data_IF_461429836333
#
_entry.id   IF_461429836333
#
_cell.length_a   1.000
_cell.length_b   1.000
_cell.length_c   1.000
_cell.angle_alpha   90.00
_cell.angle_beta   90.00
_cell.angle_gamma   90.00
#
_symmetry.space_group_name_H-M   'P 1'
#
loop_
_entity.id
_entity.type
_entity.pdbx_description
1 polymer ?
#
# COMPACT_ATOMS: atom_id res chain seq x y z
N UNK A 1 -4.95 17.69 6.12
CA UNK A 1 -3.69 17.30 5.70
C UNK A 1 -4.16 16.01 6.37
N UNK A 2 -3.77 14.53 5.62
CA UNK A 2 -3.36 13.17 6.40
C UNK A 2 -3.45 12.91 7.29
N UNK A 3 -4.37 12.35 8.21
CA UNK A 3 -3.99 12.37 10.09
C UNK A 3 -4.82 10.87 10.26
N UNK A 4 -4.46 10.18 11.24
CA UNK A 4 -4.84 9.23 12.05
C UNK A 4 -4.84 9.40 13.45
N UNK A 5 -6.03 9.20 14.06
CA UNK A 5 -6.43 9.23 15.23
C UNK A 5 -6.68 8.22 16.14
N UNK A 6 -6.20 7.96 17.02
CA UNK A 6 -6.09 7.03 18.02
C UNK A 6 -6.95 7.00 19.34
N UNK A 7 -7.69 6.18 20.05
CA UNK A 7 -8.35 6.45 20.97
C UNK A 7 -9.43 5.19 21.44
N UNK A 8 -9.29 5.25 22.56
CA UNK A 8 -10.59 4.52 23.63
C UNK A 8 -12.19 4.87 23.31
N UNK A 9 -12.97 4.16 23.83
CA UNK A 9 -14.62 4.76 23.57
C UNK A 9 -15.01 3.90 24.69
N UNK A 10 -16.60 3.99 24.75
CA UNK A 10 -17.24 3.16 25.85
C UNK A 10 -16.56 2.70 27.35
N UNK A 11 -15.89 3.81 27.68
CA UNK A 11 -15.07 3.48 29.18
C UNK A 11 -13.91 2.39 29.02
N UNK A 12 -13.37 2.30 27.59
CA UNK A 12 -12.25 1.20 27.60
C UNK A 12 -12.77 0.20 27.11
N UNK A 13 -14.19 0.10 26.39
CA UNK A 13 -14.15 -1.60 25.94
C UNK A 13 -14.59 -1.42 24.72
N UNK A 14 -13.89 -0.30 24.09
CA UNK A 14 -13.85 -0.55 22.52
C UNK A 14 -12.59 0.91 22.15
N UNK A 15 -11.50 -0.14 21.34
CA UNK A 15 -10.38 0.49 20.83
C UNK A 15 -10.95 1.30 19.13
N UNK A 16 -10.51 2.47 19.22
CA UNK A 16 -11.18 3.42 18.16
C UNK A 16 -9.49 4.22 17.13
N UNK A 17 -9.64 3.93 15.58
CA UNK A 17 -8.78 4.30 15.29
C UNK A 17 -9.52 5.04 14.02
N UNK A 18 -9.30 6.04 13.65
CA UNK A 18 -10.00 6.81 12.41
C UNK A 18 -8.78 7.39 11.57
N UNK A 19 -9.20 7.56 10.45
CA UNK A 19 -8.22 8.24 9.58
C UNK A 19 -8.89 9.02 8.53
N UNK A 20 -8.17 10.49 8.28
CA UNK A 20 -8.47 11.32 7.15
C UNK A 20 -7.54 11.23 5.84
N UNK A 21 -7.75 10.93 4.95
CA UNK A 21 -7.14 10.32 4.09
C UNK A 21 -7.25 11.03 2.03
N UNK A 22 -7.77 12.34 2.66
CA UNK A 22 -8.51 13.00 1.29
C UNK A 22 -7.31 13.12 0.13
N UNK A 23 -6.08 13.87 0.84
CA UNK A 23 -5.38 14.24 0.48
C UNK A 23 -4.10 12.77 0.06
N UNK A 24 -4.00 11.78 0.82
CA UNK A 24 -3.45 10.81 0.24
C UNK A 24 -3.68 9.96 -1.42
N UNK A 25 -5.38 9.92 -1.47
CA UNK A 25 -6.13 9.44 -2.12
C UNK A 25 -6.05 9.94 -3.46
N UNK A 26 -6.14 11.44 -3.70
CA UNK A 26 -6.10 11.86 -4.39
C UNK A 26 -4.36 12.30 -5.67
N UNK A 27 -3.53 12.18 -4.31
CA UNK A 27 -2.25 12.12 -4.68
C UNK A 27 -1.91 10.95 -5.14
N UNK A 28 -2.64 9.84 -5.04
CA UNK A 28 -2.89 8.14 -5.82
C UNK A 28 -3.57 8.54 -7.24
N UNK A 29 -4.70 9.39 -7.05
CA UNK A 29 -5.18 9.27 -7.92
C UNK A 29 -4.92 10.25 -9.54
N UNK A 30 -4.22 10.85 -8.77
CA UNK A 30 -3.34 12.08 -9.64
C UNK A 30 -2.23 11.16 -10.35
N UNK A 31 -1.26 10.08 -9.75
CA UNK A 31 -0.26 9.63 -10.09
C UNK A 31 0.01 8.54 -11.47
N UNK A 32 -1.48 7.70 -10.63
CA UNK A 32 -1.90 6.38 -11.13
C UNK A 32 -2.93 7.10 -12.66
N UNK A 33 -3.50 7.89 -12.81
CA UNK A 33 -4.61 8.45 -13.77
C UNK A 33 -5.66 7.60 -13.34
N UNK A 34 -6.31 7.32 -12.18
CA UNK A 34 -7.38 6.44 -11.82
C UNK A 34 -8.91 7.02 -12.18
N UNK A 35 -9.61 6.09 -12.64
CA UNK A 35 -11.05 6.26 -13.12
C UNK A 35 -11.49 6.63 -11.54
N UNK A 36 -12.73 7.15 -11.59
CA UNK A 36 -13.65 7.15 -10.48
C UNK A 36 -13.98 6.30 -9.06
N UNK A 37 -13.85 5.00 -10.01
CA UNK A 37 -14.66 3.93 -9.39
C UNK A 37 -13.17 3.03 -8.81
N UNK A 38 -12.25 3.58 -9.26
CA UNK A 38 -10.84 2.50 -9.46
C UNK A 38 -10.07 3.62 -8.18
N UNK A 39 -10.45 4.94 -8.07
CA UNK A 39 -10.02 5.91 -6.95
C UNK A 39 -10.59 5.58 -5.39
N UNK A 40 -11.95 5.05 -5.56
CA UNK A 40 -12.72 4.44 -4.44
C UNK A 40 -11.75 3.28 -4.08
N UNK A 41 -11.72 2.66 -5.00
CA UNK A 41 -11.43 0.84 -4.53
C UNK A 41 -10.19 1.34 -3.86
N UNK A 42 -8.79 2.15 -4.42
CA UNK A 42 -7.26 2.08 -3.97
C UNK A 42 -7.40 3.10 -2.91
N UNK A 43 -8.67 3.84 -2.78
CA UNK A 43 -8.74 5.13 -1.45
C UNK A 43 -9.29 3.97 -0.38
N UNK A 44 -9.79 3.19 -0.36
CA UNK A 44 -10.44 2.76 0.48
C UNK A 44 -9.35 1.40 1.26
N UNK A 45 -8.63 0.80 -0.29
CA UNK A 45 -7.62 -0.12 0.45
C UNK A 45 -6.16 0.37 1.14
N UNK A 46 -5.97 1.82 0.81
CA UNK A 46 -4.86 2.48 1.29
C UNK A 46 -5.45 2.92 2.63
N UNK A 47 -6.40 3.69 2.87
CA UNK A 47 -7.23 3.92 4.53
C UNK A 47 -7.53 2.79 5.31
N UNK A 48 -7.56 1.64 4.77
CA UNK A 48 -7.73 0.61 5.43
C UNK A 48 -6.34 -0.22 5.31
N UNK A 49 -5.66 0.37 4.73
CA UNK A 49 -4.10 -0.31 4.98
C UNK A 49 -4.03 0.13 6.32
N UNK A 50 -3.30 1.44 6.51
CA UNK A 50 -3.26 2.29 7.52
C UNK A 50 -4.05 1.88 8.92
N UNK A 51 -4.95 2.28 8.89
CA UNK A 51 -5.71 1.93 10.07
C UNK A 51 -5.09 0.20 10.25
N UNK A 52 -4.86 -0.66 9.48
CA UNK A 52 -4.56 -2.12 9.87
C UNK A 52 -3.47 -1.70 10.48
N UNK A 53 -2.35 -0.87 9.73
CA UNK A 53 -0.87 -0.88 9.52
C UNK A 53 -1.22 -0.53 11.59
N UNK A 54 -1.87 0.23 12.03
CA UNK A 54 -2.30 0.64 13.37
C UNK A 54 -2.39 -0.13 14.10
N UNK A 55 -3.11 -0.89 13.79
CA UNK A 55 -3.71 -2.00 14.66
C UNK A 55 -2.92 -3.40 15.23
N UNK A 56 -1.64 -3.83 13.94
CA UNK A 56 -1.20 -4.97 13.69
C UNK A 56 0.00 -4.64 14.73
N UNK A 57 0.90 -3.42 13.83
CA UNK A 57 2.03 -3.32 13.54
C UNK A 57 2.56 -2.94 15.08
N UNK A 58 3.74 -3.13 15.47
CA UNK A 58 4.26 -3.19 16.77
C UNK A 58 5.70 -2.22 16.67
N UNK A 59 6.34 -2.40 15.66
CA UNK A 59 7.85 -1.29 15.72
C UNK A 59 7.84 -0.62 14.24
N UNK A 60 8.17 0.49 14.15
CA UNK A 60 9.29 0.97 13.27
C UNK A 60 9.32 0.67 12.21
N UNK A 61 9.96 -0.11 12.01
CA UNK A 61 10.42 -1.28 11.29
C UNK A 61 9.60 -2.18 10.77
N UNK A 62 8.74 -2.71 11.02
CA UNK A 62 7.46 -3.78 10.32
C UNK A 62 6.19 -3.12 9.34
N UNK A 63 6.08 -3.30 8.22
CA UNK A 63 5.52 -2.86 6.82
C UNK A 63 4.06 -4.15 7.24
N UNK A 64 3.06 -3.40 6.72
CA UNK A 64 2.08 -4.23 6.32
C UNK A 64 1.46 -4.23 4.75
N UNK A 65 1.74 -5.26 4.03
CA UNK A 65 0.99 -5.11 2.63
C UNK A 65 -0.63 -6.07 2.59
N UNK A 66 -0.91 -5.19 1.96
CA UNK A 66 -2.51 -5.56 1.97
C UNK A 66 -2.28 -5.98 -0.01
N UNK A 67 -3.24 -7.40 -0.18
CA UNK A 67 -3.29 -7.27 -1.71
C UNK A 67 -4.66 -7.96 -2.02
N UNK A 68 -5.18 -7.32 -2.39
CA UNK A 68 -6.43 -7.72 -3.04
C UNK A 68 -6.33 -8.67 -4.02
N UNK A 69 -6.59 -9.46 -4.35
CA UNK A 69 -6.69 -10.41 -5.77
C UNK A 69 -8.03 -10.49 -6.02
N UNK A 70 -9.07 -10.08 -7.27
CA UNK A 70 -10.36 -10.23 -7.40
C UNK A 70 -10.05 -10.54 -9.17
N UNK A 71 -11.18 -10.98 -8.98
CA UNK A 71 -11.60 -11.53 -10.45
C UNK A 71 -12.44 -10.58 -11.47
N UNK A 72 -12.75 -9.57 -11.21
CA UNK A 72 -12.90 -8.17 -11.53
C UNK A 72 -12.23 -7.39 -12.30
N UNK A 73 -12.67 -6.20 -13.51
CA UNK A 73 -12.32 -5.34 -14.53
C UNK A 73 -11.05 -5.08 -13.56
N UNK A 74 -10.80 -4.14 -11.87
CA UNK A 74 -9.65 -3.54 -11.77
C UNK A 74 -8.36 -4.83 -11.79
N UNK A 75 -8.82 -5.60 -11.89
CA UNK A 75 -7.60 -6.54 -12.03
C UNK A 75 -6.39 -7.09 -10.68
N UNK A 76 -6.64 -6.11 -10.05
CA UNK A 76 -5.96 -6.52 -8.33
C UNK A 76 -5.72 -4.79 -7.41
N UNK A 77 -5.41 -5.35 -6.21
CA UNK A 77 -4.79 -3.80 -5.50
C UNK A 77 -3.70 -4.39 -4.55
N UNK A 78 -2.75 -3.41 -4.61
CA UNK A 78 -1.28 -4.19 -3.46
C UNK A 78 -1.52 -2.48 -3.38
N UNK A 79 -1.49 -2.61 -1.42
CA UNK A 79 -1.00 -1.06 -0.76
C UNK A 79 0.14 -2.12 0.42
N UNK A 80 1.00 -0.88 0.39
CA UNK A 80 2.12 -1.29 1.62
C UNK A 80 1.58 0.13 1.93
N UNK A 81 1.74 -0.25 4.13
CA UNK A 81 1.68 0.84 4.68
C UNK A 81 2.26 0.46 5.99
N UNK A 82 2.44 1.50 6.55
CA UNK A 82 3.89 1.13 8.07
C UNK A 82 3.54 2.43 9.06
N UNK A 83 3.55 1.52 10.67
CA UNK A 83 3.22 2.47 11.66
C UNK A 83 3.72 4.48 11.78
N UNK A 84 4.18 4.69 10.58
CA UNK A 84 4.20 6.04 10.81
C UNK A 84 3.33 7.28 9.69
N UNK A 85 2.38 6.41 9.49
CA UNK A 85 1.44 6.63 8.45
C UNK A 85 1.66 7.04 7.02
N UNK A 86 2.55 6.37 6.58
CA UNK A 86 3.31 6.48 5.26
C UNK A 86 2.58 5.28 4.36
N UNK A 87 1.90 5.15 3.29
CA UNK A 87 1.21 4.61 2.68
C UNK A 87 1.39 4.59 0.74
N UNK A 88 1.65 3.35 0.13
CA UNK A 88 1.48 3.64 -1.07
C UNK A 88 0.58 2.30 -1.91
N UNK A 89 0.36 2.78 -3.32
CA UNK A 89 -0.47 1.11 -3.70
C UNK A 89 -0.82 1.68 -5.33
N UNK A 90 -1.02 0.49 -5.68
CA UNK A 90 -1.36 0.81 -7.45
C UNK A 90 -2.76 -0.10 -7.35
N UNK A 91 -2.99 -0.04 -8.56
CA UNK A 91 -4.56 -1.32 -9.45
C UNK A 91 -3.15 -1.23 -10.25
N UNK A 92 -3.85 -2.66 -10.78
CA UNK A 92 -3.24 -3.67 -12.20
C UNK A 92 -4.04 -2.51 -13.66
N UNK A 93 -5.70 -2.06 -13.11
CA UNK A 93 -6.24 -1.62 -14.74
C UNK A 93 -6.77 -0.20 -13.98
N UNK A 94 -6.01 1.01 -14.20
CA UNK A 94 -6.26 2.74 -13.31
C UNK A 94 -7.17 2.68 -14.16
N UNK A 95 -7.36 2.68 -15.14
CA UNK A 95 -8.66 3.04 -16.08
C UNK A 95 -9.98 2.46 -16.53
N UNK A 96 -9.89 1.14 -15.36
CA UNK A 96 -11.24 0.76 -15.68
C UNK A 96 -12.36 1.08 -15.03
N UNK A 97 -13.48 0.65 -15.35
CA UNK A 97 -14.67 1.69 -15.15
C UNK A 97 -15.62 0.23 -15.37
N UNK A 98 -16.75 0.54 -14.46
CA UNK A 98 -17.78 -0.19 -14.26
C UNK A 98 -19.08 0.79 -14.32
N UNK A 99 -20.63 -0.05 -14.74
CA UNK A 99 -21.55 0.72 -14.30
C UNK A 99 -21.81 1.02 -12.91
N UNK A 100 -22.67 2.84 -12.34
CA UNK A 100 -22.98 3.06 -11.13
C UNK A 100 -24.19 1.70 -10.77
N UNK A 101 -23.91 1.41 -9.33
CA UNK A 101 -24.93 0.80 -8.69
C UNK A 101 -26.38 1.40 -8.95
N UNK A 102 -27.21 0.63 -8.46
CA UNK A 102 -28.91 0.97 -8.64
C UNK A 102 -29.03 2.22 -7.65
N UNK A 103 -28.34 2.65 -6.35
CA UNK A 103 -28.10 3.61 -5.54
C UNK A 103 -27.37 5.21 -6.05
N UNK A 104 -26.96 4.84 -7.09
CA UNK A 104 -26.53 5.76 -7.96
C UNK A 104 -24.68 5.91 -7.39
N UNK A 105 -24.25 5.15 -6.66
CA UNK A 105 -22.95 4.76 -5.97
C UNK A 105 -21.62 4.12 -6.98
N UNK A 106 -20.43 4.44 -7.03
CA UNK A 106 -19.37 3.78 -7.54
C UNK A 106 -19.67 2.27 -7.25
N UNK A 107 -19.55 1.72 -8.12
CA UNK A 107 -19.35 -0.22 -7.92
C UNK A 107 -18.01 -0.51 -7.28
N UNK A 108 -17.91 -0.41 -6.61
CA UNK A 108 -16.38 -0.92 -5.46
C UNK A 108 -16.17 -2.76 -5.79
N UNK A 109 -17.45 -2.93 -5.39
CA UNK A 109 -17.79 -4.53 -5.50
C UNK A 109 -17.46 -5.12 -6.97
N UNK A 110 -17.91 -4.60 -7.84
CA UNK A 110 -18.42 -5.31 -9.14
C UNK A 110 -17.03 -5.11 -10.05
N UNK A 111 -15.86 -3.86 -9.69
CA UNK A 111 -14.70 -3.21 -10.25
C UNK A 111 -13.68 -4.35 -9.55
N UNK A 112 -13.61 -4.95 -8.51
CA UNK A 112 -12.96 -6.11 -7.40
C UNK A 112 -13.17 -7.32 -7.79
N UNK A 113 -14.54 -7.48 -8.22
CA UNK A 113 -14.95 -8.58 -8.35
C UNK A 113 -15.24 -9.75 -7.22
N UNK A 114 -14.80 -11.00 -7.18
CA UNK A 114 -14.74 -12.14 -6.59
C UNK A 114 -13.45 -12.26 -6.36
N UNK A 115 -12.80 -13.08 -5.01
CA UNK A 115 -11.29 -13.41 -5.00
C UNK A 115 -10.92 -13.37 -3.92
N UNK A 116 -9.31 -13.25 -3.34
CA UNK A 116 -8.90 -12.79 -2.04
C UNK A 116 -8.16 -11.80 -1.55
N UNK A 117 -8.82 -11.74 -0.39
CA UNK A 117 -8.12 -10.38 0.87
C UNK A 117 -6.96 -11.15 1.36
N UNK A 118 -5.22 -10.55 1.06
CA UNK A 118 -4.12 -11.25 1.61
C UNK A 118 -3.55 -10.22 2.58
N UNK A 119 -3.25 -10.67 3.42
CA UNK A 119 -2.33 -9.25 4.32
C UNK A 119 -1.09 -10.21 4.67
N UNK A 120 -0.02 -9.19 4.55
CA UNK A 120 1.55 -9.84 4.44
C UNK A 120 1.65 -8.77 5.32
N UNK A 121 2.71 -9.00 6.91
CA UNK A 121 2.73 -8.39 7.70
C UNK A 121 4.82 -8.85 7.85
N UNK A 122 5.73 -7.93 7.13
CA UNK A 122 7.20 -7.88 7.34
C UNK A 122 7.50 -7.72 8.64
N UNK A 123 8.57 -8.36 8.91
CA UNK A 123 9.10 -8.18 10.55
C UNK A 123 10.09 -7.55 10.72
N UNK A 124 11.27 -6.95 11.76
CA UNK A 124 12.58 -6.61 11.16
C UNK A 124 13.57 -7.76 10.97
N UNK A 125 13.32 -8.90 11.67
CA UNK A 125 13.91 -9.90 11.21
C UNK A 125 14.17 -10.16 9.81
N UNK A 126 13.08 -9.95 8.57
CA UNK A 126 12.82 -10.13 7.42
C UNK A 126 11.94 -11.62 7.07
N UNK A 127 11.32 -11.74 8.27
CA UNK A 127 10.27 -13.10 8.50
C UNK A 127 9.09 -12.15 7.55
N UNK A 128 7.99 -12.99 7.19
CA UNK A 128 7.14 -12.65 6.21
C UNK A 128 5.72 -13.57 7.19
N UNK A 129 4.65 -12.61 8.00
CA UNK A 129 3.83 -13.77 7.92
C UNK A 129 2.38 -13.27 7.05
N UNK A 130 1.95 -14.13 6.70
CA UNK A 130 0.55 -13.75 5.74
C UNK A 130 -0.53 -14.68 5.73
N UNK A 131 -1.25 -14.20 5.65
CA UNK A 131 -2.69 -14.34 5.99
C UNK A 131 -3.90 -13.83 4.54
N UNK A 132 -4.79 -15.04 4.74
CA UNK A 132 -5.78 -14.63 3.51
C UNK A 132 -6.61 -15.34 3.55
N UNK A 133 -7.64 -14.27 2.99
CA UNK A 133 -9.37 -14.69 3.60
C UNK A 133 -9.51 -14.84 2.32
N UNK A 134 -11.29 -15.38 2.22
CA UNK A 134 -12.14 -15.54 0.49
C UNK A 134 -12.38 -13.40 0.70
N UNK A 135 -12.87 -12.67 -0.35
CA UNK A 135 -13.17 -11.61 -0.09
C UNK A 135 -14.63 -12.42 -0.06
N UNK A 136 -15.82 -10.92 0.96
CA UNK A 136 -17.44 -11.31 1.32
C UNK A 136 -17.86 -10.48 -0.14
N UNK A 137 -17.50 -9.44 0.05
CA UNK A 137 -18.16 -8.01 -1.13
C UNK A 137 -17.57 -7.98 -2.06
N UNK A 138 -16.32 -7.14 -1.96
CA UNK A 138 -14.95 -6.71 -2.86
C UNK A 138 -14.84 -5.23 -2.68
N UNK A 139 -15.94 -4.73 -1.57
CA UNK A 139 -15.82 -3.37 -1.35
C UNK A 139 -15.08 -2.92 -0.02
N UNK A 140 -13.66 -3.84 -0.15
CA UNK A 140 -12.65 -3.89 1.08
C UNK A 140 -12.98 -3.54 2.56
N UNK A 141 -14.17 -2.91 3.07
CA UNK A 141 -14.59 -2.40 4.07
C UNK A 141 -15.07 -3.68 5.00
N UNK A 142 -15.73 -4.50 4.28
CA UNK A 142 -16.28 -5.84 4.91
C UNK A 142 -15.29 -6.72 4.92
N UNK A 143 -14.42 -6.91 4.06
CA UNK A 143 -13.38 -7.64 3.72
C UNK A 143 -12.06 -7.65 4.94
N UNK A 144 -12.09 -6.23 4.78
CA UNK A 144 -11.00 -6.34 5.84
C UNK A 144 -11.83 -6.21 7.66
N UNK A 145 -13.38 -6.28 8.27
CA UNK A 145 -13.77 -6.76 8.81
C UNK A 145 -14.25 -8.57 9.27
N UNK A 146 -13.97 -9.02 7.97
CA UNK A 146 -13.91 -10.04 8.21
C UNK A 146 -12.54 -10.80 8.14
N UNK A 147 -11.56 -10.16 7.91
CA UNK A 147 -10.30 -10.59 7.62
C UNK A 147 -9.71 -10.13 9.51
N UNK A 148 -10.29 -9.78 10.21
CA UNK A 148 -9.78 -9.03 11.50
C UNK A 148 -10.51 -10.00 12.24
N UNK A 149 -11.18 -10.23 11.82
CA UNK A 149 -12.36 -11.58 12.85
C UNK A 149 -11.91 -12.83 12.41
N UNK A 150 -12.03 -13.24 11.15
CA UNK A 150 -11.32 -14.86 10.70
C UNK A 150 -9.85 -14.98 11.35
N UNK A 151 -9.17 -14.02 11.24
CA UNK A 151 -7.44 -14.51 11.00
C UNK A 151 -6.84 -13.58 12.45
N UNK A 152 -6.86 -12.17 12.95
CA UNK A 152 -6.77 -11.92 14.19
C UNK A 152 -7.51 -12.39 15.31
N UNK A 153 -8.83 -12.81 15.21
CA UNK A 153 -9.91 -12.69 16.03
C UNK A 153 -9.91 -11.56 16.99
N UNK A 154 -10.65 -10.69 16.07
CA UNK A 154 -10.89 -9.27 16.61
C UNK A 154 -11.43 -8.71 15.77
N UNK A 155 -13.14 -9.04 16.81
CA UNK A 155 -14.41 -8.23 16.31
C UNK A 155 -14.55 -6.55 16.27
N UNK A 156 -14.82 -6.54 14.80
CA UNK A 156 -14.35 -5.30 14.42
C UNK A 156 -15.08 -4.78 13.62
N UNK A 157 -15.59 -3.27 13.85
CA UNK A 157 -16.57 -2.59 12.61
C UNK A 157 -16.06 -1.36 11.94
N UNK A 158 -15.60 -1.92 10.36
CA UNK A 158 -14.72 -0.99 9.79
C UNK A 158 -15.63 -0.21 8.51
N UNK A 159 -15.61 0.78 8.61
CA UNK A 159 -16.19 1.96 7.54
C UNK A 159 -15.03 2.58 6.90
N UNK A 160 -14.99 2.51 5.41
CA UNK A 160 -14.00 3.10 4.58
C UNK A 160 -14.77 3.92 3.56
N UNK A 161 -14.51 5.67 3.20
CA UNK A 161 -15.37 6.08 2.34
C UNK A 161 -14.31 6.34 1.44
N UNK A 162 -14.66 6.86 0.12
CA UNK A 162 -13.95 7.45 -0.84
C UNK A 162 -15.37 8.62 -1.44
N UNK A 163 -15.35 9.55 -1.89
CA UNK A 163 -16.31 10.46 -2.20
C UNK A 163 -15.44 11.26 -3.60
N UNK A 164 -15.65 11.35 -5.01
CA UNK A 164 -15.14 12.18 -5.67
C UNK A 164 -16.22 12.79 -6.33
N UNK A 165 -15.82 14.10 -6.77
CA UNK A 165 -16.50 14.97 -7.41
C UNK A 165 -16.28 15.44 -9.05
N UNK A 166 -16.94 15.89 -9.87
CA UNK A 166 -16.86 16.36 -10.97
C UNK A 166 -16.24 15.20 -11.94
N UNK A 167 -15.03 15.50 -12.49
CA UNK A 167 -14.49 14.46 -13.77
C UNK A 167 -13.94 13.57 -12.39
N UNK A 168 -13.50 13.18 -11.39
CA UNK A 168 -13.21 12.14 -10.21
C UNK A 168 -12.29 12.87 -9.34
N UNK A 169 -12.15 14.04 -8.94
CA UNK A 169 -11.19 14.59 -7.62
C UNK A 169 -12.02 14.12 -6.82
N UNK A 170 -11.10 13.81 -5.82
CA UNK A 170 -11.36 13.25 -4.52
C UNK A 170 -11.83 14.65 -3.76
N UNK A 171 -13.14 14.54 -3.32
CA UNK A 171 -13.33 15.75 -2.29
C UNK A 171 -13.12 15.03 -0.93
N UNK A 172 -13.53 13.72 -0.62
CA UNK A 172 -13.61 13.08 0.64
C UNK A 172 -13.04 11.95 0.84
N UNK A 173 -12.19 11.39 1.80
CA UNK A 173 -11.83 10.22 1.61
C UNK A 173 -11.15 9.91 3.42
N UNK A 174 -11.35 8.85 4.03
CA UNK A 174 -11.65 8.24 5.27
C UNK A 174 -11.98 7.20 5.38
N UNK A 175 -11.89 6.90 6.90
CA UNK A 175 -12.16 5.30 7.62
C UNK A 175 -11.70 5.36 8.63
N UNK A 176 -12.86 4.56 9.72
CA UNK A 176 -13.13 4.45 11.03
C UNK A 176 -12.77 2.69 11.17
N UNK A 177 -11.98 2.14 12.52
CA UNK A 177 -12.17 1.14 12.52
C UNK A 177 -12.23 1.06 13.85
N UNK A 178 -13.56 0.16 14.46
CA UNK A 178 -13.73 0.26 15.98
C UNK A 178 -13.83 -1.42 16.40
N UNK A 179 -12.68 -1.67 17.21
CA UNK A 179 -12.80 -3.44 17.81
C UNK A 179 -13.14 -2.96 18.93
N UNK A 180 -13.90 -4.03 19.00
CA UNK A 180 -14.43 -4.93 20.45
C UNK A 180 -13.19 -5.05 21.37
N UNK A 181 -12.93 -4.32 22.30
CA UNK A 181 -12.09 -5.29 23.49
C UNK A 181 -12.64 -6.47 24.40
N UNK A 182 -11.82 -7.38 25.09
CA UNK A 182 -12.04 -8.34 26.17
C UNK A 182 -12.96 -7.88 27.61
N UNK A 183 -14.13 -8.38 27.15
CA UNK A 183 -14.93 -8.04 28.36
C UNK A 183 -15.69 -6.66 28.10
N UNK A 184 -16.16 -6.46 26.98
CA UNK A 184 -16.93 -5.32 26.61
C UNK A 184 -18.07 -4.93 27.08
N UNK A 185 -18.87 -4.83 27.73
CA UNK A 185 -20.40 -4.95 28.31
C UNK A 185 -20.99 -4.65 26.50
N UNK A 186 -22.26 -5.23 27.08
CA UNK A 186 -23.64 -5.99 25.99
C UNK A 186 -23.36 -4.25 26.05
N UNK A 187 -24.33 -3.50 26.89
CA UNK A 187 -24.64 -2.01 26.82
C UNK A 187 -24.10 -0.95 26.19
N UNK A 188 -22.48 -1.32 26.29
CA UNK A 188 -21.70 -0.87 25.07
C UNK A 188 -21.77 -0.97 23.43
N UNK A 189 -21.85 -2.69 23.54
CA UNK A 189 -22.20 -3.10 22.24
C UNK A 189 -23.41 -2.60 21.56
N UNK A 190 -24.07 -2.88 22.31
CA UNK A 190 -25.80 -2.14 21.46
C UNK A 190 -26.00 -1.13 21.11
N UNK A 191 -25.39 -0.12 21.87
CA UNK A 191 -25.17 0.99 21.71
C UNK A 191 -24.64 1.59 20.44
N UNK A 192 -23.28 1.06 19.88
CA UNK A 192 -22.42 1.41 19.08
C UNK A 192 -23.02 0.30 18.23
N UNK A 193 -23.75 -0.80 18.15
CA UNK A 193 -24.52 -1.10 16.54
C UNK A 193 -25.75 -0.26 16.44
N UNK A 194 -26.27 0.23 17.39
CA UNK A 194 -27.50 1.30 17.40
C UNK A 194 -27.25 2.61 16.09
N UNK A 195 -25.93 3.12 16.65
CA UNK A 195 -25.46 3.82 16.33
C UNK A 195 -24.53 3.85 14.92
N UNK A 196 -24.44 2.38 14.28
CA UNK A 196 -24.01 1.83 13.36
C UNK A 196 -24.75 2.22 12.11
N UNK A 197 -26.63 1.79 12.88
CA UNK A 197 -27.19 1.24 11.83
C UNK A 197 -28.11 2.45 11.33
N UNK A 198 -28.19 3.77 12.66
CA UNK A 198 -28.84 4.91 12.41
C UNK A 198 -27.88 5.81 11.55
N UNK A 199 -26.80 5.51 11.05
CA UNK A 199 -25.33 6.25 10.36
C UNK A 199 -25.40 6.14 8.59
N UNK A 200 -25.78 7.82 8.37
CA UNK A 200 -26.24 8.25 6.90
C UNK A 200 -24.77 7.34 6.10
N UNK A 201 -24.41 6.77 6.45
CA UNK A 201 -22.45 6.96 5.70
C UNK A 201 -21.47 7.79 6.25
N UNK A 202 -20.29 7.22 6.41
CA UNK A 202 -19.11 7.59 6.42
C UNK A 202 -18.85 8.87 5.75
N UNK A 203 -19.26 9.07 4.42
CA UNK A 203 -18.79 9.95 3.81
C UNK A 203 -19.91 11.42 3.67
N UNK A 204 -20.72 11.42 4.11
CA UNK A 204 -21.51 12.29 4.57
C UNK A 204 -21.02 13.17 5.20
N UNK A 205 -20.44 12.57 6.53
CA UNK A 205 -20.31 12.39 7.73
C UNK A 205 -19.15 13.45 7.78
N UNK A 206 -17.78 12.67 6.79
CA UNK A 206 -16.38 13.04 6.76
C UNK A 206 -16.61 14.61 6.09
N UNK A 207 -17.87 14.78 4.45
CA UNK A 207 -17.65 16.17 4.08
C UNK A 207 -17.97 17.28 4.99
N UNK A 208 -19.38 17.13 5.64
CA UNK A 208 -20.02 18.07 6.70
C UNK A 208 -19.44 18.32 7.85
N UNK A 209 -19.07 17.55 8.72
CA UNK A 209 -18.31 17.59 10.54
C UNK A 209 -16.81 16.87 10.41
N UNK A 210 -16.04 16.97 9.07
CA UNK A 210 -14.60 16.06 9.41
C UNK A 210 -14.57 14.99 10.22
N UNK A 211 -13.40 14.41 10.42
CA UNK A 211 -13.46 13.29 10.91
C UNK A 211 -13.62 13.07 12.71
N UNK A 212 -13.26 14.08 13.39
CA UNK A 212 -13.79 14.40 14.36
C UNK A 212 -15.39 14.39 14.30
N UNK A 213 -15.99 14.89 13.92
CA UNK A 213 -17.59 14.86 13.92
C UNK A 213 -18.42 13.78 13.52
N UNK A 214 -17.01 13.14 12.17
CA UNK A 214 -18.08 11.39 12.03
C UNK A 214 -17.66 10.85 13.13
N UNK A 215 -16.51 10.37 13.81
CA UNK A 215 -16.65 9.95 15.37
C UNK A 215 -17.31 10.05 16.13
N UNK A 216 -17.81 11.37 16.43
CA UNK A 216 -18.74 12.17 17.29
C UNK A 216 -20.23 10.84 17.10
N UNK A 217 -20.89 11.19 16.08
CA UNK A 217 -21.74 10.79 15.12
C UNK A 217 -21.61 9.18 15.93
N UNK A 218 -20.52 8.45 14.99
CA UNK A 218 -20.65 7.06 15.51
C UNK A 218 -20.70 6.62 16.96
N UNK A 219 -19.74 7.82 17.14
CA UNK A 219 -19.58 6.91 18.92
C UNK A 219 -20.33 7.59 20.07
N UNK A 220 -21.94 7.79 19.55
CA UNK A 220 -22.83 8.96 20.27
C UNK A 220 -23.22 8.26 21.80
N UNK A 221 -23.04 8.85 22.53
CA UNK A 221 -23.47 8.28 24.22
C UNK A 221 -22.22 7.57 24.71
N UNK A 222 -21.38 6.72 24.07
CA UNK A 222 -19.87 5.95 24.36
C UNK A 222 -18.80 7.05 24.99
N UNK A 223 -19.05 7.97 24.60
CA UNK A 223 -17.28 8.96 24.83
C UNK A 223 -16.49 8.58 24.02
N UNK A 224 -15.09 9.54 23.69
CA UNK A 224 -14.04 8.96 22.84
C UNK A 224 -12.82 9.51 23.56
N UNK A 225 -11.83 9.46 23.89
CA UNK A 225 -10.60 9.33 24.50
C UNK A 225 -9.62 9.58 23.76
N UNK A 226 -8.60 10.61 23.29
CA UNK A 226 -7.70 10.01 22.41
C UNK A 226 -6.66 9.69 23.33
N UNK A 227 -5.49 8.93 22.50
CA UNK A 227 -4.57 8.32 23.22
C UNK A 227 -3.53 9.20 23.55
N UNK A 228 -2.89 9.37 24.18
CA UNK A 228 -1.78 10.17 24.48
C UNK A 228 -0.69 9.82 23.42
N UNK A 229 -0.28 10.32 22.16
CA UNK A 229 0.57 10.29 21.30
C UNK A 229 2.15 10.82 21.62
N UNK A 230 2.14 11.76 22.67
CA UNK A 230 3.06 13.12 22.65
C UNK A 230 4.72 12.43 22.78
N UNK A 231 4.51 11.16 23.73
CA UNK A 231 5.71 10.21 24.01
C UNK A 231 6.18 9.76 23.01
N UNK A 232 5.54 9.62 21.70
CA UNK A 232 5.86 8.93 20.20
C UNK A 232 6.25 10.25 19.17
N UNK A 233 6.18 11.58 19.68
CA UNK A 233 6.82 12.87 19.30
C UNK A 233 5.76 13.01 18.41
N UNK A 234 4.22 12.57 18.44
CA UNK A 234 3.11 13.36 17.94
C UNK A 234 2.55 14.28 18.91
N UNK A 235 2.82 15.47 18.86
CA UNK A 235 2.69 16.50 19.94
C UNK A 235 0.91 17.36 19.70
N UNK A 236 0.32 16.87 18.65
CA UNK A 236 -0.88 16.67 18.76
C UNK A 236 -2.09 15.99 18.70
N UNK A 237 -1.42 14.14 19.02
CA UNK A 237 -1.87 13.30 19.45
C UNK A 237 -2.86 12.79 17.83
N UNK A 238 -2.02 13.05 17.19
CA UNK A 238 -2.17 12.37 15.87
C UNK A 238 -1.19 12.23 15.16
N UNK A 239 -1.30 10.97 14.15
CA UNK A 239 0.02 10.71 13.19
C UNK A 239 -0.07 11.17 12.03
N UNK A 240 0.64 11.66 11.17
CA UNK A 240 0.26 11.77 9.93
C UNK A 240 0.51 11.45 9.04
N UNK A 241 -0.66 10.97 7.97
CA UNK A 241 -1.06 10.17 6.95
C UNK A 241 -0.59 10.79 5.47
N UNK A 242 0.54 9.84 4.79
CA UNK A 242 0.84 10.54 3.79
C UNK A 242 0.81 9.42 2.34
N UNK A 243 0.97 9.60 1.31
CA UNK A 243 1.01 9.01 0.30
C UNK A 243 3.28 9.14 -0.16
N UNK A 244 3.04 8.00 -0.12
CA UNK A 244 4.95 7.98 0.29
C UNK A 244 5.97 6.83 0.03
N UNK A 245 5.93 7.02 -2.07
CA UNK A 245 7.08 6.10 -2.26
C UNK A 245 8.40 6.11 -1.69
N UNK A 246 8.87 5.28 -1.94
CA UNK A 246 10.73 4.81 -1.48
C UNK A 246 11.76 4.46 -3.04
N UNK A 247 10.93 4.83 -3.80
CA UNK A 247 11.66 5.04 -5.14
C UNK A 247 12.75 6.04 -5.10
N UNK A 248 13.70 5.99 -5.76
CA UNK A 248 14.89 7.21 -6.27
C UNK A 248 15.05 6.53 -7.32
N UNK A 249 16.02 7.55 -7.67
CA UNK A 249 16.51 7.36 -8.96
C UNK A 249 17.75 6.14 -9.21
N UNK A 250 18.86 6.54 -8.11
CA UNK A 250 19.81 5.28 -7.52
C UNK A 250 19.17 4.01 -8.00
N UNK A 251 17.88 3.71 -7.27
CA UNK A 251 17.18 2.31 -7.31
C UNK A 251 16.93 1.81 -8.37
N UNK A 252 15.80 2.72 -9.21
CA UNK A 252 15.80 2.90 -11.00
C UNK A 252 16.39 2.44 -11.85
N UNK A 253 17.74 3.18 -11.63
CA UNK A 253 19.13 3.19 -12.36
C UNK A 253 19.59 1.79 -12.09
N UNK A 254 19.53 1.18 -11.04
CA UNK A 254 19.94 -0.48 -10.45
C UNK A 254 18.77 -1.24 -10.97
N UNK A 255 17.61 -0.89 -11.10
CA UNK A 255 17.00 -1.92 -11.70
C UNK A 255 17.02 -2.30 -13.40
N UNK A 256 18.30 -1.02 -13.74
CA UNK A 256 18.58 -1.62 -15.04
C UNK A 256 19.68 -2.86 -15.21
N UNK A 257 20.43 -3.38 -14.21
CA UNK A 257 21.62 -4.75 -13.51
C UNK A 257 20.64 -5.54 -14.49
N UNK A 258 19.67 -5.82 -14.36
CA UNK A 258 18.76 -7.06 -14.42
C UNK A 258 18.33 -7.73 -16.51
N UNK A 259 18.69 -6.38 -16.61
CA UNK A 259 18.59 -6.58 -18.03
C UNK A 259 20.23 -6.96 -18.85
N UNK A 260 20.50 -7.69 -20.36
CA UNK A 260 21.51 -8.11 -20.54
C UNK A 260 22.42 -6.48 -21.15
N UNK A 261 23.52 -6.95 -21.16
CA UNK A 261 24.25 -5.56 -21.80
C UNK A 261 23.26 -5.22 -23.80
N UNK A 262 22.93 -6.28 -24.05
CA UNK A 262 22.29 -5.99 -25.38
C UNK A 262 20.74 -5.31 -25.25
N UNK A 263 19.94 -5.75 -24.52
CA UNK A 263 18.70 -5.30 -24.08
C UNK A 263 18.63 -3.97 -24.07
N UNK A 264 20.21 -3.73 -23.33
CA UNK A 264 20.66 -2.29 -22.59
C UNK A 264 20.81 -1.23 -23.65
N UNK A 265 21.42 -1.72 -24.96
CA UNK A 265 21.94 -1.22 -25.69
C UNK A 265 20.83 -0.96 -26.73
N UNK A 266 20.11 -1.84 -27.24
CA UNK A 266 18.71 -2.05 -27.83
C UNK A 266 17.75 -0.94 -27.65
N UNK A 267 17.61 -0.55 -25.93
CA UNK A 267 17.21 0.41 -25.20
C UNK A 267 17.69 1.88 -25.22
N UNK A 268 19.05 2.09 -25.70
CA UNK A 268 19.67 3.74 -26.12
C UNK A 268 19.74 3.82 -27.44
N UNK A 269 19.83 2.82 -28.51
CA UNK A 269 19.64 3.01 -30.11
C UNK A 269 18.01 3.44 -30.06
N UNK A 270 17.69 2.49 -30.24
CA UNK A 270 15.83 2.49 -30.03
C UNK A 270 15.02 4.28 -29.56
N UNK A 271 15.42 4.38 -28.22
CA UNK A 271 14.96 5.35 -27.55
C UNK A 271 15.90 6.28 -27.25
N UNK A 272 16.90 6.74 -27.24
CA UNK A 272 17.72 7.28 -27.04
C UNK A 272 18.33 7.47 -25.68
N UNK A 273 17.98 5.96 -24.59
CA UNK A 273 18.23 5.90 -23.16
C UNK A 273 16.94 4.81 -22.98
N UNK A 274 16.76 4.90 -21.22
CA UNK A 274 16.32 4.06 -20.35
C UNK A 274 15.13 5.37 -19.63
N UNK A 275 13.62 4.59 -19.98
CA UNK A 275 12.81 5.18 -18.98
C UNK A 275 12.13 3.99 -17.83
N UNK A 276 12.57 4.24 -16.82
CA UNK A 276 11.94 3.49 -15.87
C UNK A 276 10.82 3.85 -15.42
N UNK A 277 9.71 3.12 -15.13
CA UNK A 277 8.35 3.64 -14.29
C UNK A 277 8.00 2.99 -13.27
N UNK A 278 8.62 3.76 -12.15
CA UNK A 278 7.62 3.23 -10.55
C UNK A 278 6.29 2.69 -10.62
N UNK A 279 6.14 1.60 -10.39
CA UNK A 279 4.98 1.07 -10.54
C UNK A 279 3.87 1.36 -9.36
N UNK A 280 4.79 1.53 -8.51
CA UNK A 280 3.98 2.03 -6.60
C UNK A 280 3.61 3.17 -6.76
N UNK A 281 3.84 4.70 -7.64
CA UNK A 281 3.77 6.06 -7.44
C UNK A 281 3.64 6.65 -8.96
N UNK A 282 4.06 5.89 -10.40
CA UNK A 282 4.10 6.65 -11.37
C UNK A 282 5.21 6.92 -12.08
N UNK A 283 6.32 7.43 -10.88
CA UNK A 283 7.36 8.21 -11.29
C UNK A 283 8.14 7.63 -12.23
N UNK A 284 8.52 8.66 -12.93
CA UNK A 284 9.24 8.29 -14.40
C UNK A 284 11.25 8.88 -14.11
N UNK A 285 11.55 7.85 -14.20
CA UNK A 285 12.83 8.09 -14.24
C UNK A 285 13.63 7.92 -15.63
N UNK A 286 14.20 8.76 -16.46
CA UNK A 286 15.23 9.11 -17.39
C UNK A 286 16.30 8.97 -17.09
N UNK A 287 17.18 7.87 -18.12
CA UNK A 287 18.37 8.10 -18.25
C UNK A 287 19.23 8.15 -19.21
N UNK A 288 20.44 8.80 -19.34
CA UNK A 288 20.68 9.05 -20.44
C UNK A 288 21.96 7.80 -20.86
N UNK A 289 22.21 7.51 -22.32
CA UNK A 289 22.76 6.61 -22.63
C UNK A 289 24.13 6.34 -22.22
N UNK A 290 24.55 7.48 -21.79
CA UNK A 290 26.38 7.33 -20.61
C UNK A 290 25.65 6.63 -19.46
N UNK A 291 24.51 7.12 -18.77
CA UNK A 291 24.06 6.65 -17.57
C UNK A 291 24.23 5.43 -17.33
N UNK A 292 23.24 4.31 -18.69
CA UNK A 292 23.10 2.94 -18.82
C UNK A 292 23.88 2.48 -19.14
N UNK A 293 24.95 3.03 -19.88
CA UNK A 293 25.97 2.04 -20.12
C UNK A 293 26.90 1.99 -19.07
N UNK A 294 27.04 2.91 -18.11
CA UNK A 294 27.85 3.03 -16.80
C UNK A 294 27.74 1.58 -16.15
N UNK A 295 26.38 1.29 -16.19
CA UNK A 295 26.24 -0.13 -15.46
C UNK A 295 26.81 -1.26 -15.94
N UNK A 296 27.30 -1.86 -15.04
CA UNK A 296 28.07 -3.10 -14.98
C UNK A 296 27.00 -4.43 -14.84
N UNK A 297 26.68 -5.02 -16.24
CA UNK A 297 25.31 -5.90 -16.11
C UNK A 297 25.72 -7.31 -15.28
N UNK A 298 24.96 -8.32 -14.65
CA UNK A 298 25.54 -9.32 -14.24
C UNK A 298 25.94 -9.88 -15.92
N UNK A 299 26.88 -10.99 -15.42
CA UNK A 299 27.56 -11.78 -16.19
C UNK A 299 27.37 -12.87 -15.95
N UNK A 300 26.63 -13.73 -16.46
CA UNK A 300 26.42 -15.14 -16.19
C UNK A 300 27.45 -16.11 -16.94
N UNK A 301 27.97 -17.26 -16.83
CA UNK A 301 27.94 -18.48 -17.43
C UNK A 301 27.03 -18.90 -18.65
N UNK A 302 27.25 -18.71 -19.58
CA UNK A 302 26.36 -19.51 -20.62
C UNK A 302 25.88 -20.87 -21.09
N UNK A 303 26.57 -21.21 -20.48
CA UNK A 303 26.52 -22.78 -20.54
C UNK A 303 25.84 -23.63 -18.80
N UNK A 304 26.00 -23.15 -17.69
CA UNK A 304 25.50 -23.07 -16.77
C UNK A 304 25.33 -22.30 -15.62
N UNK A 305 24.89 -21.09 -16.53
CA UNK A 305 23.89 -19.97 -15.66
C UNK A 305 24.53 -19.43 -14.15
N UNK A 306 26.01 -19.72 -13.83
CA UNK A 306 27.01 -19.14 -13.02
C UNK A 306 27.17 -17.64 -13.07
N UNK A 307 27.33 -17.02 -12.14
CA UNK A 307 27.09 -15.34 -12.04
C UNK A 307 29.06 -15.50 -12.06
N UNK A 308 29.55 -14.59 -13.21
CA UNK A 308 30.88 -14.53 -13.42
C UNK A 308 31.39 -12.88 -12.54
N UNK A 309 30.16 -12.45 -13.18
CA UNK A 309 30.50 -10.78 -12.41
C UNK A 309 28.77 -10.11 -11.93
N UNK A 310 28.88 -9.86 -10.83
CA UNK A 310 27.67 -9.23 -10.18
C UNK A 310 27.66 -8.02 -9.25
N UNK A 311 27.02 -6.76 -9.34
CA UNK A 311 26.80 -6.28 -7.93
C UNK A 311 26.58 -6.57 -6.78
N UNK A 312 26.85 -6.57 -5.76
CA UNK A 312 26.79 -7.08 -4.41
C UNK A 312 26.02 -5.69 -3.64
N UNK A 313 24.83 -5.82 -2.57
CA UNK A 313 24.34 -4.62 -2.46
C UNK A 313 24.19 -4.12 -1.78
N UNK A 314 25.91 -4.03 -1.22
CA UNK A 314 26.88 -2.63 -0.76
C UNK A 314 27.42 -1.89 -1.85
N UNK A 315 27.26 -2.39 -2.99
CA UNK A 315 27.30 -1.14 -4.16
C UNK A 315 29.03 -1.75 -4.77
N UNK A 316 29.69 -2.97 -3.89
CA UNK A 316 30.79 -3.55 -4.26
C UNK A 316 30.01 -4.30 -6.14
N UNK A 317 31.15 -4.96 -6.36
CA UNK A 317 31.27 -6.10 -7.99
C UNK A 317 32.17 -7.14 -7.12
N UNK A 318 31.18 -8.07 -6.98
CA UNK A 318 31.52 -9.70 -6.98
C UNK A 318 31.89 -10.12 -8.22
N UNK A 319 32.90 -10.96 -7.69
CA UNK A 319 33.65 -11.38 -9.57
C UNK A 319 34.01 -13.17 -9.09
N UNK A 320 33.76 -14.06 -9.82
CA UNK A 320 34.38 -15.39 -10.18
C UNK A 320 35.47 -15.53 -9.86
N UNK A 321 36.27 -15.95 -9.13
CA UNK A 321 37.64 -16.29 -8.54
C UNK A 321 37.86 -17.48 -9.81
N UNK A 322 39.19 -17.04 -10.25
CA UNK A 322 39.64 -18.14 -11.47
C UNK A 322 39.63 -17.46 -12.75
N UNK A 323 40.13 -18.06 -13.82
CA UNK A 323 39.80 -18.23 -15.33
C UNK A 323 39.05 -19.22 -15.85
N UNK A 324 38.46 -20.57 -15.06
CA UNK A 324 37.48 -21.34 -15.80
C UNK A 324 36.17 -21.15 -14.65
N UNK A 325 35.19 -21.35 -15.23
CA UNK A 325 33.80 -21.69 -14.72
C UNK A 325 33.65 -23.30 -14.13
N UNK A 326 32.87 -23.03 -13.32
CA UNK A 326 32.85 -24.62 -12.54
C UNK A 326 32.52 -25.75 -13.52
N UNK A 327 31.73 -25.50 -14.81
CA UNK A 327 31.57 -26.21 -15.88
C UNK A 327 32.74 -26.47 -17.04
N UNK A 328 34.00 -25.98 -16.65
CA UNK A 328 34.92 -26.37 -17.73
C UNK A 328 35.19 -25.14 -18.66
N UNK A 329 34.76 -23.82 -18.51
CA UNK A 329 33.76 -23.03 -19.39
C UNK A 329 34.82 -21.93 -19.28
N UNK A 330 35.83 -21.30 -20.01
CA UNK A 330 36.61 -20.40 -19.62
C UNK A 330 35.63 -18.50 -19.14
N UNK A 331 36.12 -17.95 -18.43
CA UNK A 331 35.46 -16.59 -17.90
C UNK A 331 35.52 -16.11 -19.10
N UNK A 332 34.49 -15.09 -19.46
CA UNK A 332 34.94 -14.37 -20.42
C UNK A 332 34.52 -12.96 -19.65
N UNK A 333 35.00 -11.64 -19.56
CA UNK A 333 34.50 -10.70 -18.88
C UNK A 333 34.68 -9.44 -19.75
N UNK A 334 34.02 -8.32 -19.00
CA UNK A 334 33.52 -6.93 -20.44
C UNK A 334 34.93 -6.36 -20.11
N UNK A 335 36.16 -5.77 -21.33
CA UNK A 335 37.05 -5.29 -20.93
C UNK A 335 36.91 -3.97 -19.65
N UNK A 336 36.23 -3.04 -19.59
CA UNK A 336 36.15 -2.21 -18.39
C UNK A 336 36.24 -2.55 -16.88
N UNK A 337 36.34 -3.89 -16.84
CA UNK A 337 36.07 -4.69 -15.29
C UNK A 337 37.45 -5.42 -15.35
N UNK A 338 38.68 -5.34 -16.00
CA UNK A 338 40.04 -5.61 -15.53
C UNK A 338 40.90 -4.44 -15.03
N UNK A 339 41.34 -5.37 -13.88
CA UNK A 339 42.49 -4.41 -13.02
C UNK A 339 43.49 -4.30 -13.97
N UNK A 340 43.99 -2.79 -13.61
CA UNK A 340 44.80 -2.29 -14.29
C UNK A 340 45.74 -2.58 -13.64
N UNK A 341 47.10 -3.65 -14.44
CA UNK A 341 48.18 -4.27 -13.69
C UNK A 341 48.94 -3.31 -12.88
#
# INVERSE_FOLDING_TARGET
MGRILRGLAGGGDLRVLAAETTDVVEEARLRHGLSPTATAALGRAMTGALLLAQLLLKTPKERLTLRVEGSGPLGGIVVEADPQGNVRGYVKNPEAEVPLREDGKLNVGELVGAGFLRVDRSLPNGEVYTSTVPLVSGEIAEDLAHYLWQSEQIPSAVLLGVRVKGEGEVEVAGGVAVQVMPGAKEEVLGRLEANLKDLPGLTPLLRERGLEGALEALLAGLGFERTDLRALGYLQNEIPARFRCRCNREKALEALVFFTPEEREEMIVKDGGAEVVCHWCGEVYRFSPEEVRSLVAEVRCPDCGALWLYPKGDGTLARIEGETCRCGRKVELPSESRPQA
#
